data_IF_632691064446
#
_entry.id   IF_632691064446
#
_cell.length_a   1.000
_cell.length_b   1.000
_cell.length_c   1.000
_cell.angle_alpha   90.00
_cell.angle_beta   90.00
_cell.angle_gamma   90.00
#
_symmetry.space_group_name_H-M   'P 1'
#
loop_
_entity.id
_entity.type
_entity.pdbx_description
1 polymer ?
#
# COMPACT_ATOMS: atom_id res chain seq x y z
N UNK A 1 -14.97 -32.22 1.10
CA UNK A 1 -14.97 -31.00 0.25
C UNK A 1 -16.70 -31.16 -0.44
N UNK A 2 -16.96 -29.91 0.01
CA UNK A 2 -18.61 -29.44 -0.09
C UNK A 2 -19.18 -29.72 -1.07
N UNK A 3 -20.41 -29.99 -1.82
CA UNK A 3 -20.84 -29.38 -3.25
C UNK A 3 -20.51 -28.02 -3.79
N UNK A 4 -20.69 -26.83 -3.39
CA UNK A 4 -20.61 -26.03 -3.66
C UNK A 4 -18.63 -25.41 -4.17
N UNK A 5 -17.84 -26.35 -3.74
CA UNK A 5 -16.17 -25.85 -3.92
C UNK A 5 -15.81 -26.79 -4.92
N UNK A 6 -16.85 -28.26 -4.91
CA UNK A 6 -16.96 -28.94 -6.53
C UNK A 6 -17.57 -28.23 -7.75
N UNK A 7 -18.25 -27.25 -7.35
CA UNK A 7 -18.94 -26.88 -8.46
C UNK A 7 -18.45 -25.55 -8.98
N UNK A 8 -17.42 -24.71 -8.06
CA UNK A 8 -16.40 -23.70 -8.40
C UNK A 8 -15.39 -24.31 -9.07
N UNK A 9 -15.18 -25.35 -8.14
CA UNK A 9 -13.74 -26.03 -9.29
C UNK A 9 -13.83 -26.05 -10.65
N UNK A 10 -15.35 -26.85 -11.04
CA UNK A 10 -15.71 -27.44 -12.56
C UNK A 10 -15.82 -26.31 -12.97
N UNK A 11 -16.33 -25.09 -12.84
CA UNK A 11 -16.42 -23.80 -13.73
C UNK A 11 -15.59 -23.45 -13.97
N UNK A 12 -14.48 -23.17 -13.10
CA UNK A 12 -13.07 -22.66 -13.63
C UNK A 12 -12.34 -23.59 -14.20
N UNK A 13 -12.45 -24.80 -14.09
CA UNK A 13 -11.39 -26.07 -14.66
C UNK A 13 -12.43 -26.25 -16.49
N UNK A 14 -13.05 -25.34 -16.86
CA UNK A 14 -13.69 -25.40 -18.10
C UNK A 14 -13.06 -24.54 -19.12
N UNK A 15 -12.09 -24.94 -20.06
CA UNK A 15 -11.27 -23.74 -21.00
C UNK A 15 -12.12 -22.87 -21.84
N UNK A 16 -13.19 -22.93 -21.76
CA UNK A 16 -14.25 -21.99 -22.31
C UNK A 16 -14.36 -20.77 -21.10
N UNK A 17 -14.15 -21.12 -19.86
CA UNK A 17 -14.77 -20.08 -19.15
C UNK A 17 -13.14 -19.38 -18.64
N UNK A 18 -12.29 -20.57 -18.93
CA UNK A 18 -10.89 -20.06 -18.13
C UNK A 18 -10.58 -19.04 -19.44
N UNK A 19 -10.90 -19.28 -20.37
CA UNK A 19 -10.62 -18.20 -21.31
C UNK A 19 -10.84 -16.83 -21.58
N UNK A 20 -12.56 -17.07 -21.10
CA UNK A 20 -13.17 -15.54 -21.37
C UNK A 20 -12.59 -14.73 -20.23
N UNK A 21 -12.65 -15.49 -18.82
CA UNK A 21 -11.91 -14.83 -17.76
C UNK A 21 -10.56 -14.54 -17.82
N UNK A 22 -9.82 -14.92 -18.82
CA UNK A 22 -8.35 -14.44 -18.71
C UNK A 22 -8.48 -13.37 -19.83
N UNK A 23 -8.99 -13.12 -20.42
CA UNK A 23 -9.31 -11.98 -21.59
C UNK A 23 -10.16 -10.71 -21.22
N UNK A 24 -10.83 -11.32 -20.41
CA UNK A 24 -11.98 -10.17 -19.54
C UNK A 24 -11.25 -9.69 -18.36
N UNK A 25 -10.37 -10.59 -17.41
CA UNK A 25 -9.69 -9.79 -16.25
C UNK A 25 -8.63 -8.87 -16.78
N UNK A 26 -7.88 -9.42 -17.85
CA UNK A 26 -6.60 -8.75 -18.66
C UNK A 26 -7.07 -7.41 -19.21
N UNK A 27 -8.68 -7.22 -19.76
CA UNK A 27 -9.21 -6.31 -20.00
C UNK A 27 -9.53 -5.21 -19.28
N UNK A 28 -10.01 -6.08 -18.08
CA UNK A 28 -10.78 -4.79 -16.98
C UNK A 28 -9.57 -4.15 -15.89
N UNK A 29 -8.32 -4.91 -15.96
CA UNK A 29 -7.01 -4.58 -15.53
C UNK A 29 -6.36 -3.18 -16.43
N UNK A 30 -6.23 -3.65 -17.65
CA UNK A 30 -5.71 -2.56 -18.68
C UNK A 30 -6.47 -1.50 -18.52
N UNK A 31 -7.75 -1.10 -18.54
CA UNK A 31 -8.97 -0.05 -18.85
C UNK A 31 -8.55 0.83 -17.48
N UNK A 32 -8.43 -0.29 -16.31
CA UNK A 32 -8.17 0.28 -14.74
C UNK A 32 -7.23 1.45 -15.13
N UNK A 33 -5.84 0.37 -15.34
CA UNK A 33 -4.74 1.44 -15.55
C UNK A 33 -4.55 2.37 -16.33
N UNK A 34 -4.95 2.13 -17.37
CA UNK A 34 -5.12 3.02 -18.40
C UNK A 34 -6.36 4.36 -18.04
N UNK A 35 -7.24 4.46 -17.16
CA UNK A 35 -7.87 5.23 -16.27
C UNK A 35 -6.77 5.94 -15.50
N UNK A 36 -6.53 5.11 -14.80
CA UNK A 36 -5.47 5.59 -13.49
C UNK A 36 -4.40 6.66 -14.16
N UNK A 37 -3.94 6.35 -15.31
CA UNK A 37 -2.74 6.84 -16.15
C UNK A 37 -3.27 8.44 -16.45
N UNK A 38 -4.63 8.12 -17.12
CA UNK A 38 -4.91 9.32 -17.72
C UNK A 38 -5.70 10.30 -16.63
N UNK A 39 -6.43 9.88 -15.44
CA UNK A 39 -6.29 10.56 -14.30
C UNK A 39 -5.22 11.67 -13.99
N UNK A 40 -4.11 10.73 -13.68
CA UNK A 40 -2.69 11.25 -12.96
C UNK A 40 -2.29 12.20 -14.39
N UNK A 41 -2.44 12.32 -15.59
CA UNK A 41 -1.97 12.77 -16.38
C UNK A 41 -3.05 14.01 -16.66
N UNK A 42 -4.36 14.15 -16.50
CA UNK A 42 -5.49 15.61 -16.80
C UNK A 42 -4.96 16.05 -14.81
N UNK A 43 -4.89 15.40 -14.04
CA UNK A 43 -4.43 16.22 -12.97
C UNK A 43 -3.10 16.54 -12.49
N UNK A 44 -2.40 17.38 -13.89
CA UNK A 44 -0.96 17.83 -14.17
C UNK A 44 0.42 16.81 -13.46
N UNK A 45 0.24 15.34 -13.58
CA UNK A 45 0.86 14.24 -13.19
C UNK A 45 2.48 15.04 -13.87
N UNK A 46 2.39 15.10 -14.79
CA UNK A 46 3.86 15.38 -15.71
C UNK A 46 4.62 16.80 -15.50
N UNK A 47 3.85 17.22 -14.05
CA UNK A 47 4.47 18.69 -14.01
C UNK A 47 4.77 18.30 -12.02
N UNK A 48 5.94 19.26 -11.74
CA UNK A 48 6.11 18.75 -10.18
C UNK A 48 5.38 20.21 -9.75
N UNK A 49 5.01 20.86 -10.22
CA UNK A 49 4.06 22.13 -9.76
C UNK A 49 2.79 22.03 -9.68
N UNK A 50 2.14 20.71 -9.71
CA UNK A 50 1.09 20.24 -9.41
C UNK A 50 0.92 19.23 -8.21
N UNK A 51 -0.14 19.22 -7.53
CA UNK A 51 0.01 18.51 -6.03
C UNK A 51 -0.14 17.43 -6.65
N UNK A 52 -0.62 16.41 -7.82
CA UNK A 52 -0.51 15.12 -8.35
C UNK A 52 0.57 15.15 -8.98
N UNK A 53 1.50 16.06 -9.11
CA UNK A 53 3.31 15.49 -9.64
C UNK A 53 4.01 15.54 -8.49
N UNK A 54 3.51 15.82 -7.68
CA UNK A 54 4.59 16.25 -6.24
C UNK A 54 4.08 14.94 -5.75
N UNK A 55 2.81 14.25 -5.62
CA UNK A 55 2.70 12.80 -5.02
C UNK A 55 2.96 12.01 -5.76
N UNK A 56 3.03 11.94 -7.19
CA UNK A 56 3.70 10.93 -8.57
C UNK A 56 5.34 10.81 -7.96
N UNK A 57 6.00 12.05 -7.55
CA UNK A 57 7.35 11.57 -7.05
C UNK A 57 7.67 11.70 -5.62
N UNK A 58 6.68 11.93 -5.07
CA UNK A 58 7.07 11.18 -3.37
C UNK A 58 6.78 9.93 -3.71
N UNK A 59 5.77 9.45 -4.26
CA UNK A 59 5.62 8.13 -3.96
C UNK A 59 6.39 7.15 -5.20
N UNK A 60 7.35 8.15 -6.44
CA UNK A 60 8.51 7.81 -6.88
C UNK A 60 9.79 7.13 -6.39
N UNK A 61 9.81 8.42 -5.16
CA UNK A 61 11.09 8.43 -4.48
C UNK A 61 10.42 7.34 -3.33
N UNK A 62 9.63 7.27 -2.80
CA UNK A 62 9.44 5.82 -1.80
C UNK A 62 10.08 4.49 -2.18
N UNK A 63 9.44 4.12 -3.64
CA UNK A 63 9.32 3.12 -4.19
C UNK A 63 10.84 2.74 -4.51
N UNK A 64 11.88 4.00 -4.94
CA UNK A 64 13.35 4.01 -4.99
C UNK A 64 13.71 3.89 -3.83
N UNK A 65 13.41 4.23 -2.58
CA UNK A 65 14.01 4.03 -1.44
C UNK A 65 14.01 2.16 -0.99
N UNK A 66 12.39 1.85 -1.70
CA UNK A 66 12.85 0.37 -1.29
C UNK A 66 13.75 -0.62 -2.04
N UNK A 67 13.30 -0.01 -3.62
CA UNK A 67 14.48 -0.44 -4.37
C UNK A 67 15.99 -0.49 -3.73
N UNK A 68 16.41 0.59 -2.77
CA UNK A 68 18.10 0.95 -3.06
C UNK A 68 17.91 -0.13 -1.43
N UNK A 69 16.18 0.16 -0.91
CA UNK A 69 17.06 -0.90 0.32
C UNK A 69 16.90 -2.50 0.51
N UNK A 70 16.67 -2.72 -0.59
CA UNK A 70 16.63 -4.51 -0.95
C UNK A 70 18.15 -4.06 -1.78
N UNK A 71 18.85 -3.45 -2.18
CA UNK A 71 20.26 -3.14 -2.86
C UNK A 71 21.24 -4.08 -2.11
N UNK A 72 21.09 -4.12 -0.63
CA UNK A 72 22.72 -4.99 -0.03
C UNK A 72 21.93 -6.11 0.19
N UNK A 73 20.88 -6.69 0.12
CA UNK A 73 20.86 -8.26 -0.08
C UNK A 73 21.12 -9.02 -1.19
N UNK A 74 21.48 -8.42 -1.70
CA UNK A 74 22.69 -9.10 -3.24
C UNK A 74 23.80 -9.53 -2.56
N UNK A 75 24.17 -9.21 -1.68
CA UNK A 75 25.63 -9.15 -0.68
C UNK A 75 25.60 -9.74 0.69
N UNK A 76 24.32 -9.63 1.21
CA UNK A 76 24.26 -9.34 2.78
C UNK A 76 22.82 -10.81 2.36
N UNK A 77 23.09 -12.11 2.80
CA UNK A 77 21.81 -12.89 2.70
C UNK A 77 21.17 -13.42 4.21
N UNK A 78 21.75 -12.99 5.10
CA UNK A 78 20.82 -13.10 6.68
C UNK A 78 21.57 -11.85 7.48
N UNK A 79 20.42 -11.52 7.77
CA UNK A 79 20.98 -10.14 9.28
C UNK A 79 19.91 -11.06 10.32
N UNK A 80 20.88 -10.43 11.72
CA UNK A 80 20.38 -10.56 12.75
C UNK A 80 18.95 -10.70 13.32
N UNK A 81 18.53 -11.81 13.80
CA UNK A 81 16.91 -11.15 14.37
C UNK A 81 17.04 -9.81 15.35
N UNK A 82 17.82 -9.28 15.87
CA UNK A 82 18.10 -7.81 16.47
C UNK A 82 18.36 -7.09 15.38
N UNK A 83 18.81 -6.89 14.48
CA UNK A 83 18.87 -6.31 13.47
C UNK A 83 17.36 -6.01 12.96
N UNK A 84 16.63 -7.25 12.17
CA UNK A 84 15.75 -7.17 11.65
C UNK A 84 14.75 -6.33 12.83
N UNK A 85 14.18 -6.49 14.15
CA UNK A 85 13.69 -6.12 15.00
C UNK A 85 14.32 -4.80 15.21
N UNK A 86 14.89 -4.48 15.27
CA UNK A 86 15.43 -3.06 15.03
C UNK A 86 14.92 -2.19 13.87
N UNK A 87 14.89 -2.87 12.68
CA UNK A 87 14.92 -2.21 11.34
C UNK A 87 13.07 -1.99 11.30
N UNK A 88 12.35 -3.22 11.30
CA UNK A 88 10.62 -3.17 11.86
C UNK A 88 10.11 -2.74 12.61
N UNK A 89 11.07 -2.24 13.51
CA UNK A 89 10.67 -1.31 15.08
C UNK A 89 10.85 0.30 14.62
N UNK A 90 11.69 0.78 13.75
CA UNK A 90 11.92 2.14 13.11
C UNK A 90 10.93 2.20 12.14
N UNK A 91 10.81 1.48 11.42
CA UNK A 91 9.84 1.53 10.49
C UNK A 91 8.60 2.13 11.23
N UNK A 92 7.82 1.39 11.92
CA UNK A 92 6.89 1.54 12.78
C UNK A 92 6.93 2.80 13.14
N UNK A 93 8.14 2.98 14.20
CA UNK A 93 7.89 4.22 14.63
C UNK A 93 7.80 5.28 13.89
N UNK A 94 8.11 5.44 12.71
CA UNK A 94 8.30 6.44 12.01
C UNK A 94 6.98 6.57 11.34
N UNK A 95 6.17 5.50 10.76
CA UNK A 95 5.05 5.53 10.28
C UNK A 95 3.69 5.70 11.34
N UNK A 96 3.95 4.87 12.64
CA UNK A 96 3.09 5.49 13.76
C UNK A 96 3.49 7.25 14.08
N UNK A 97 4.50 8.02 14.01
CA UNK A 97 4.60 9.37 13.93
C UNK A 97 3.80 9.96 12.88
N UNK A 98 4.11 9.59 11.73
CA UNK A 98 3.96 10.25 10.38
C UNK A 98 1.70 9.83 10.15
N UNK A 99 1.31 9.12 10.73
CA UNK A 99 -0.06 9.13 11.12
C UNK A 99 -0.34 9.65 11.78
N UNK A 100 0.28 10.31 13.19
CA UNK A 100 -0.34 11.41 13.68
C UNK A 100 -0.19 12.59 13.47
N UNK A 101 1.21 13.20 13.20
CA UNK A 101 1.56 14.63 12.69
C UNK A 101 1.54 14.69 11.17
N UNK A 102 1.42 13.80 10.36
CA UNK A 102 1.31 14.60 9.02
C UNK A 102 -0.03 13.84 8.48
N UNK A 103 -0.87 13.34 9.13
CA UNK A 103 -2.27 12.78 8.55
C UNK A 103 -3.39 13.46 9.55
N UNK A 104 -3.22 13.24 10.63
CA UNK A 104 -4.16 12.86 11.67
C UNK A 104 -4.06 14.45 12.45
N UNK A 105 -3.29 15.17 12.66
CA UNK A 105 -3.19 16.48 12.86
C UNK A 105 -3.79 17.82 11.63
N UNK A 106 -2.79 17.27 10.60
CA UNK A 106 -3.37 18.48 9.34
C UNK A 106 -4.83 17.78 9.16
N UNK A 107 -5.47 16.86 9.38
CA UNK A 107 -6.53 16.26 8.77
C UNK A 107 -7.48 17.10 9.56
N UNK A 108 -7.34 16.92 10.94
CA UNK A 108 -8.46 17.71 11.62
C UNK A 108 -8.18 19.25 11.83
N UNK A 109 -7.50 19.92 11.27
CA UNK A 109 -7.35 21.48 10.77
C UNK A 109 -7.94 21.16 9.65
N UNK A 110 -8.20 20.40 8.62
CA UNK A 110 -8.74 20.44 7.19
C UNK A 110 -10.20 20.41 7.04
N UNK A 111 -10.42 19.28 8.09
CA UNK A 111 -11.89 18.84 8.90
C UNK A 111 -12.51 20.02 9.64
N UNK A 112 -11.59 20.98 10.36
CA UNK A 112 -12.23 22.18 11.02
C UNK A 112 -12.32 23.27 10.02
N UNK A 113 -11.72 23.39 9.16
CA UNK A 113 -12.03 24.68 8.27
C UNK A 113 -13.21 24.01 7.18
N UNK A 114 -14.17 22.95 7.19
CA UNK A 114 -14.71 22.36 6.33
C UNK A 114 -16.08 22.44 6.97
N UNK A 115 -16.03 22.50 8.72
CA UNK A 115 -16.96 22.01 9.37
C UNK A 115 -17.33 23.51 9.87
N UNK A 116 -16.65 23.95 9.80
CA UNK A 116 -16.27 25.56 10.79
C UNK A 116 -16.11 25.12 12.56
N UNK A 117 -16.17 23.74 12.91
CA UNK A 117 -16.01 23.62 13.98
C UNK A 117 -14.70 22.35 14.40
N UNK A 118 -14.38 22.30 15.39
CA UNK A 118 -13.11 21.23 15.75
C UNK A 118 -13.47 19.65 16.16
N UNK A 119 -15.01 19.70 16.90
CA UNK A 119 -15.47 18.70 17.05
C UNK A 119 -15.76 17.70 15.52
N UNK A 120 -16.66 18.35 14.93
CA UNK A 120 -16.91 17.79 13.09
C UNK A 120 -15.56 17.65 12.84
N UNK A 121 -14.49 18.53 12.78
CA UNK A 121 -13.75 17.97 12.40
C UNK A 121 -12.74 16.93 13.11
N UNK A 122 -12.85 16.25 14.04
CA UNK A 122 -12.28 15.63 14.75
C UNK A 122 -12.86 14.30 14.23
N UNK A 123 -13.95 14.21 14.13
CA UNK A 123 -15.20 13.29 13.69
C UNK A 123 -14.73 12.41 12.41
N UNK A 124 -14.90 13.75 11.58
CA UNK A 124 -14.72 13.23 9.84
C UNK A 124 -13.28 12.39 10.13
N UNK A 125 -12.12 12.85 11.02
CA UNK A 125 -11.33 12.06 10.74
C UNK A 125 -11.15 10.41 11.52
N UNK A 126 -11.85 10.46 12.65
CA UNK A 126 -11.80 9.57 13.48
C UNK A 126 -12.69 8.53 12.49
N UNK A 127 -13.89 8.96 11.47
CA UNK A 127 -14.57 7.97 10.48
C UNK A 127 -13.68 7.38 9.52
N UNK A 128 -13.23 8.72 8.62
CA UNK A 128 -11.97 7.97 8.36
C UNK A 128 -11.07 7.21 8.56
N UNK A 129 -10.22 7.18 9.42
CA UNK A 129 -9.32 6.21 10.22
C UNK A 129 -10.16 4.87 10.31
N UNK A 130 -11.16 4.59 10.86
CA UNK A 130 -11.76 3.59 11.48
C UNK A 130 -12.26 3.13 9.91
N UNK A 131 -12.69 3.66 9.06
CA UNK A 131 -13.00 3.03 7.69
C UNK A 131 -12.01 2.90 6.83
N UNK A 132 -10.52 3.21 6.78
CA UNK A 132 -9.27 2.76 6.62
C UNK A 132 -9.02 1.23 7.12
N UNK A 133 -8.73 1.77 8.59
CA UNK A 133 -8.95 0.71 9.71
C UNK A 133 -9.61 -0.90 9.10
N UNK A 134 -10.85 -0.66 8.34
CA UNK A 134 -11.84 -1.79 8.09
C UNK A 134 -11.47 -2.16 6.96
N UNK A 135 -11.23 -1.26 6.03
CA UNK A 135 -10.72 -1.69 4.68
C UNK A 135 -9.33 -2.43 4.72
N UNK A 136 -8.49 -1.95 4.90
CA UNK A 136 -7.11 -2.94 5.54
C UNK A 136 -7.43 -4.46 5.98
N UNK A 137 -8.22 -4.29 7.06
CA UNK A 137 -8.39 -5.38 7.50
C UNK A 137 -9.37 -6.35 6.57
N UNK A 138 -10.12 -5.96 5.90
CA UNK A 138 -10.94 -6.77 4.63
C UNK A 138 -10.05 -7.06 3.36
N UNK A 139 -9.30 -6.03 3.23
CA UNK A 139 -8.05 -6.04 2.26
C UNK A 139 -7.16 -7.76 2.88
N UNK A 140 -6.38 -7.44 4.01
CA UNK A 140 -6.18 -8.81 4.86
C UNK A 140 -6.54 -10.24 4.39
N UNK A 141 -7.84 -10.18 4.94
CA UNK A 141 -8.64 -11.23 4.45
C UNK A 141 -8.97 -11.85 3.75
N UNK A 142 -8.92 -10.96 2.23
CA UNK A 142 -9.63 -11.04 0.89
C UNK A 142 -8.55 -11.67 -0.03
N UNK A 143 -7.07 -10.99 0.47
CA UNK A 143 -6.07 -11.37 -0.15
C UNK A 143 -5.39 -12.71 0.36
N UNK A 144 -4.90 -13.68 -0.38
CA UNK A 144 -3.73 -14.60 0.09
C UNK A 144 -2.19 -14.15 -0.21
N UNK A 145 -1.94 -14.01 1.32
CA UNK A 145 -0.65 -13.69 1.12
C UNK A 145 -0.02 -14.35 2.17
N UNK A 146 1.72 -14.04 2.72
CA UNK A 146 2.35 -15.09 3.40
C UNK A 146 2.88 -13.82 4.33
N UNK A 147 3.23 -14.28 5.30
CA UNK A 147 4.06 -13.47 6.71
C UNK A 147 4.88 -14.55 6.95
N UNK A 148 6.53 -13.93 6.89
CA UNK A 148 7.49 -14.48 7.35
C UNK A 148 7.54 -15.08 8.74
N UNK A 149 6.86 -14.01 9.53
CA UNK A 149 6.89 -14.54 10.77
C UNK A 149 4.77 -15.08 11.20
N UNK A 150 4.24 -14.76 10.41
CA UNK A 150 2.76 -15.55 10.94
C UNK A 150 2.23 -16.42 9.60
N UNK A 151 2.95 -16.69 8.92
CA UNK A 151 3.05 -18.06 7.95
C UNK A 151 1.89 -17.22 7.17
N UNK A 152 0.92 -18.10 6.77
CA UNK A 152 -0.11 -17.55 5.45
C UNK A 152 -1.22 -17.28 6.07
N UNK A 153 -1.77 -16.37 5.22
CA UNK A 153 -2.83 -16.00 5.22
C UNK A 153 -3.98 -15.48 4.53
N UNK A 154 -5.27 -15.14 4.45
CA UNK A 154 -6.58 -15.12 3.54
C UNK A 154 -6.95 -16.23 2.92
N UNK A 155 -7.11 -16.24 1.69
CA UNK A 155 -8.31 -17.51 1.02
C UNK A 155 -7.38 -18.80 0.80
N UNK A 156 -7.65 -20.05 1.39
CA UNK A 156 -6.93 -20.81 1.15
C UNK A 156 -7.23 -21.71 0.04
N UNK A 157 -8.26 -21.53 -0.70
CA UNK A 157 -8.26 -21.79 -2.33
C UNK A 157 -7.60 -21.86 -3.43
N UNK A 158 -7.10 -21.01 -3.13
CA UNK A 158 -6.11 -20.41 -4.36
C UNK A 158 -4.51 -21.21 -4.04
N UNK A 159 -3.93 -21.82 -5.15
CA UNK A 159 -2.71 -22.84 -4.86
C UNK A 159 -1.28 -21.44 -5.65
N UNK A 160 -1.23 -20.44 -4.94
CA UNK A 160 -0.04 -19.56 -5.23
C UNK A 160 1.20 -20.14 -4.86
N UNK A 161 2.06 -19.88 -5.59
CA UNK A 161 3.67 -19.90 -5.68
C UNK A 161 4.04 -18.64 -4.49
N UNK A 162 4.55 -19.43 -3.08
CA UNK A 162 5.25 -18.49 -2.38
C UNK A 162 5.81 -16.86 -2.42
N UNK A 163 6.49 -16.83 -3.60
CA UNK A 163 6.58 -15.64 -4.32
C UNK A 163 5.61 -14.58 -4.27
N UNK A 164 4.41 -15.11 -5.16
CA UNK A 164 3.16 -14.49 -5.08
C UNK A 164 2.92 -14.22 -3.97
N UNK A 165 2.51 -14.80 -2.69
CA UNK A 165 2.32 -13.92 -1.71
C UNK A 165 2.99 -13.31 -0.96
N UNK A 166 3.63 -13.57 -0.59
CA UNK A 166 4.84 -12.44 -0.36
C UNK A 166 4.81 -10.84 -1.29
N UNK A 167 4.28 -11.10 -3.08
CA UNK A 167 4.27 -10.02 -3.49
C UNK A 167 3.01 -9.40 -3.15
N UNK A 168 1.72 -10.16 -2.59
CA UNK A 168 0.36 -9.79 -2.48
C UNK A 168 0.91 -8.98 -0.70
N UNK A 169 1.59 -9.31 -0.07
CA UNK A 169 1.84 -9.31 1.34
C UNK A 169 2.28 -7.66 1.51
N UNK A 170 3.80 -7.36 0.38
CA UNK A 170 4.42 -6.38 0.57
C UNK A 170 3.17 -5.42 -0.27
N UNK A 171 2.67 -5.56 -1.22
CA UNK A 171 1.38 -4.82 -1.44
C UNK A 171 0.68 -4.59 -1.21
N UNK A 172 0.10 -4.93 -0.01
CA UNK A 172 -0.98 -4.32 1.01
C UNK A 172 -0.15 -3.33 2.14
N UNK A 173 1.08 -3.55 2.07
CA UNK A 173 1.65 -2.50 2.90
C UNK A 173 2.10 -1.24 2.46
N UNK A 174 2.45 -1.31 1.00
CA UNK A 174 3.10 -0.42 0.43
C UNK A 174 1.74 0.45 -0.15
N UNK A 175 0.19 -0.14 -0.14
CA UNK A 175 -0.58 0.39 -0.92
C UNK A 175 -1.23 1.61 -0.05
N UNK A 176 -1.29 1.30 1.95
CA UNK A 176 -1.56 2.48 2.96
C UNK A 176 -0.48 3.33 2.83
N UNK A 177 0.68 3.52 2.15
CA UNK A 177 1.39 4.50 2.00
C UNK A 177 1.70 4.65 0.95
N UNK A 178 2.01 4.66 -0.20
CA UNK A 178 0.94 5.70 -1.57
C UNK A 178 -0.12 6.29 -1.56
N UNK A 179 -1.35 5.79 -1.29
CA UNK A 179 -2.21 6.47 -0.07
C UNK A 179 -2.02 7.79 0.38
N UNK A 180 -1.08 7.20 1.93
CA UNK A 180 -0.91 8.60 2.56
C UNK A 180 -0.04 9.46 1.58
N UNK A 181 1.07 9.33 0.90
CA UNK A 181 2.07 10.44 0.45
C UNK A 181 0.78 11.40 -0.60
N UNK A 182 -0.19 10.21 -1.79
CA UNK A 182 -1.31 11.12 -2.66
C UNK A 182 -1.93 11.98 -1.81
N UNK A 183 -2.59 11.46 -0.46
CA UNK A 183 -3.41 12.55 0.30
C UNK A 183 -2.76 13.55 1.11
N UNK A 184 -1.06 13.44 1.22
CA UNK A 184 -0.48 14.67 1.90
C UNK A 184 0.00 15.72 0.75
N UNK A 185 -0.47 15.31 -0.52
CA UNK A 185 0.31 16.41 -1.33
C UNK A 185 -0.74 17.25 -2.47
N UNK A 186 -2.06 16.32 -1.75
CA UNK A 186 -3.53 16.82 -1.74
C UNK A 186 -3.93 18.17 -2.18
N UNK A 187 -3.52 18.45 -1.03
CA UNK A 187 -4.16 20.26 -0.55
C UNK A 187 -2.74 21.41 -1.20
N UNK A 188 -2.18 20.65 -2.11
CA UNK A 188 -0.94 21.51 -1.87
C UNK A 188 0.10 21.91 -1.33
N UNK A 189 -0.11 21.54 0.14
CA UNK A 189 0.62 22.18 0.92
C UNK A 189 2.06 21.11 1.11
N UNK A 190 3.32 21.51 0.70
CA UNK A 190 4.50 21.02 0.85
C UNK A 190 4.52 20.99 2.31
N UNK A 191 4.33 21.59 3.05
CA UNK A 191 4.61 21.34 4.71
C UNK A 191 4.02 19.96 5.27
N UNK A 192 3.08 19.74 4.46
CA UNK A 192 2.52 18.07 5.05
C UNK A 192 3.06 17.19 4.10
N UNK A 193 2.82 17.18 2.63
CA UNK A 193 3.66 15.99 1.79
C UNK A 193 4.83 15.75 1.69
N UNK A 194 6.16 16.96 1.73
CA UNK A 194 7.09 16.91 1.72
C UNK A 194 7.52 15.83 3.27
N UNK A 195 7.18 16.50 4.35
CA UNK A 195 7.47 15.66 5.49
C UNK A 195 7.00 13.78 5.82
N UNK A 196 6.10 13.64 5.32
CA UNK A 196 5.20 12.79 5.20
C UNK A 196 5.72 11.99 4.05
N UNK A 197 6.45 12.18 2.82
CA UNK A 197 6.93 11.37 1.52
C UNK A 197 7.95 11.18 2.35
N UNK A 198 9.19 12.00 2.90
CA UNK A 198 10.56 11.51 2.98
C UNK A 198 10.42 10.51 4.16
N UNK A 199 9.78 10.92 5.29
CA UNK A 199 9.46 9.89 6.21
C UNK A 199 9.25 8.19 5.83
N UNK A 200 8.58 7.94 4.67
CA UNK A 200 7.94 6.72 4.24
C UNK A 200 9.50 6.50 3.58
N UNK A 201 9.71 7.63 2.98
CA UNK A 201 10.92 7.10 2.27
C UNK A 201 12.20 6.26 3.17
N UNK A 202 12.64 7.15 4.06
CA UNK A 202 13.67 7.01 5.16
C UNK A 202 13.10 5.39 5.82
N UNK A 203 11.89 5.46 6.11
CA UNK A 203 11.33 3.80 6.47
C UNK A 203 11.92 2.53 5.44
N UNK A 204 11.34 3.13 4.00
CA UNK A 204 11.16 2.28 2.79
C UNK A 204 12.55 1.52 2.65
N UNK A 205 13.79 2.50 3.46
CA UNK A 205 15.24 1.85 3.08
C UNK A 205 15.78 0.34 4.02
N UNK A 206 15.40 0.76 5.33
CA UNK A 206 15.40 -0.89 6.34
C UNK A 206 14.37 -2.02 6.08
N UNK A 207 13.17 -1.23 5.64
CA UNK A 207 12.31 -2.58 4.64
C UNK A 207 12.68 -3.04 3.65
N UNK A 208 12.98 -2.44 2.61
CA UNK A 208 13.34 -3.25 1.59
C UNK A 208 14.48 -4.41 1.28
N UNK A 209 15.48 -4.13 2.43
CA UNK A 209 16.83 -4.71 3.11
C UNK A 209 15.62 -6.10 4.01
N UNK A 210 15.08 -6.04 5.21
CA UNK A 210 14.42 -6.69 5.64
C UNK A 210 13.60 -7.75 4.67
N UNK A 211 12.82 -7.28 4.48
CA UNK A 211 11.82 -8.03 2.75
C UNK A 211 12.72 -9.08 2.16
N UNK A 212 13.95 -8.16 1.10
CA UNK A 212 14.66 -9.34 0.22
C UNK A 212 15.36 -9.98 1.23
N UNK A 213 15.88 -9.72 1.97
CA UNK A 213 16.16 -11.30 2.72
C UNK A 213 15.88 -12.37 3.08
N UNK A 214 14.05 -12.05 3.10
CA UNK A 214 13.62 -12.69 3.48
C UNK A 214 12.67 -13.56 2.46
N UNK A 215 12.82 -13.22 1.11
CA UNK A 215 12.65 -13.43 0.00
C UNK A 215 13.56 -14.85 -0.89
#
# INVERSE_FOLDING_TARGET
MNAAVRTLQGYFADPRHAATMKWGSGGIFVSLLATLLWVAWVQGGSSLATPMGQALAGSGAAALATALGALPALFIRRISARWEDVMLGFGAGVMTAAACFSLILPGVAAGTELFGNKPAGALIVVVGFVAGALLLLLADKAVPHEHVQSGRQGPDWIALRRVWLMVFAIALHNFPEGMAIGVGFSGGDLSVGIPLATAIAIQDIPEGLVVAVAL
#
